data_IF_401010909776
#
_entry.id   IF_401010909776
#
_cell.length_a   1.000
_cell.length_b   1.000
_cell.length_c   1.000
_cell.angle_alpha   90.00
_cell.angle_beta   90.00
_cell.angle_gamma   90.00
#
_symmetry.space_group_name_H-M   'P 1'
#
loop_
_entity.id
_entity.type
_entity.pdbx_description
1 polymer ?
#
# COMPACT_ATOMS: atom_id res chain seq x y z
N UNK A 1 -2.29 24.70 -20.41
CA UNK A 1 -2.81 23.82 -19.67
C UNK A 1 -2.95 22.56 -20.20
N UNK A 2 -2.24 21.80 -19.63
CA UNK A 2 -2.10 20.19 -20.25
C UNK A 2 -3.44 19.36 -19.99
N UNK A 3 -4.21 19.62 -21.17
CA UNK A 3 -5.37 18.47 -21.24
C UNK A 3 -5.31 17.30 -21.05
N UNK A 4 -5.30 16.47 -20.45
CA UNK A 4 -5.19 15.07 -20.22
C UNK A 4 -6.46 14.00 -20.77
N UNK A 5 -5.92 12.92 -21.61
CA UNK A 5 -6.96 11.79 -21.97
C UNK A 5 -6.90 10.49 -21.07
N UNK A 6 -7.58 10.43 -20.56
CA UNK A 6 -7.94 8.68 -20.61
C UNK A 6 -8.24 7.75 -21.27
N UNK A 7 -7.04 7.18 -21.27
CA UNK A 7 -7.21 5.64 -21.81
C UNK A 7 -7.69 4.20 -21.10
N UNK A 8 -9.21 4.27 -21.31
CA UNK A 8 -9.52 3.14 -20.88
C UNK A 8 -9.75 1.76 -21.33
N UNK A 9 -9.89 1.74 -22.88
CA UNK A 9 -10.06 1.07 -23.90
C UNK A 9 -8.83 0.17 -24.54
N UNK A 10 -9.58 -0.77 -25.57
CA UNK A 10 -8.58 -1.63 -26.44
C UNK A 10 -8.47 -0.62 -27.50
N UNK A 11 -8.53 0.74 -27.25
CA UNK A 11 -7.95 1.67 -28.69
C UNK A 11 -6.88 1.56 -28.83
N UNK A 12 -6.16 1.59 -29.99
CA UNK A 12 -5.03 2.13 -30.19
C UNK A 12 -4.44 3.59 -29.92
N UNK A 13 -3.63 3.94 -30.13
CA UNK A 13 -3.30 5.53 -29.72
C UNK A 13 -3.58 6.24 -31.25
N UNK A 14 -3.49 5.53 -32.43
CA UNK A 14 -4.24 5.95 -33.67
C UNK A 14 -5.88 6.32 -33.65
N UNK A 15 -6.68 5.80 -32.90
CA UNK A 15 -8.06 5.88 -32.46
C UNK A 15 -8.00 7.00 -31.91
N UNK A 16 -7.31 7.52 -31.47
CA UNK A 16 -7.53 9.10 -30.30
C UNK A 16 -6.26 9.83 -31.13
N UNK A 17 -6.13 9.72 -32.54
CA UNK A 17 -5.56 10.89 -33.20
C UNK A 17 -4.11 11.62 -32.60
N UNK A 18 -3.51 10.49 -32.12
CA UNK A 18 -2.12 10.80 -31.61
C UNK A 18 -1.04 10.61 -32.39
N UNK A 19 -0.11 11.58 -33.66
CA UNK A 19 0.26 11.46 -34.55
C UNK A 19 1.72 11.10 -33.92
N UNK A 20 2.24 10.29 -35.31
CA UNK A 20 3.63 9.36 -35.27
C UNK A 20 4.57 10.12 -34.40
N UNK A 21 5.03 11.39 -34.16
CA UNK A 21 5.66 11.93 -33.46
C UNK A 21 5.95 12.73 -32.68
N UNK A 22 4.42 12.16 -31.36
CA UNK A 22 3.73 12.96 -30.43
C UNK A 22 4.48 13.11 -29.40
N UNK A 23 5.23 13.69 -28.49
CA UNK A 23 6.09 13.20 -27.14
C UNK A 23 4.61 13.45 -26.30
N UNK A 24 4.52 11.95 -25.82
CA UNK A 24 3.17 11.64 -24.97
C UNK A 24 3.74 11.71 -23.56
N UNK A 25 3.11 12.66 -22.45
CA UNK A 25 3.37 12.25 -21.15
C UNK A 25 2.43 11.25 -20.35
N UNK A 26 2.36 10.12 -19.92
CA UNK A 26 2.03 8.87 -19.59
C UNK A 26 1.47 8.62 -17.93
N UNK A 27 0.37 9.38 -17.68
CA UNK A 27 0.43 8.77 -16.34
C UNK A 27 -0.68 7.52 -15.73
N UNK A 28 0.28 6.43 -15.70
CA UNK A 28 -0.47 5.33 -15.29
C UNK A 28 -1.44 5.46 -13.76
N UNK A 29 -2.56 5.50 -13.88
CA UNK A 29 -3.98 5.11 -12.71
C UNK A 29 -3.56 3.54 -12.61
N UNK A 30 -2.89 2.72 -11.82
CA UNK A 30 -2.58 1.43 -11.20
C UNK A 30 -3.67 1.59 -10.11
N UNK A 31 -4.70 0.73 -10.40
CA UNK A 31 -5.91 0.63 -9.43
C UNK A 31 -4.98 -0.50 -8.50
N UNK A 32 -5.13 -0.55 -7.29
CA UNK A 32 -4.21 -1.32 -6.70
C UNK A 32 -5.55 -2.79 -6.51
N UNK A 33 -4.65 -4.29 -6.68
CA UNK A 33 -5.34 -5.60 -6.76
C UNK A 33 -6.20 -5.72 -5.24
N UNK A 34 -7.31 -5.99 -5.80
CA UNK A 34 -8.41 -6.74 -4.70
C UNK A 34 -7.73 -7.86 -4.10
N UNK A 35 -7.34 -7.61 -2.85
CA UNK A 35 -6.99 -8.40 -1.73
C UNK A 35 -8.58 -9.29 -1.20
N UNK A 36 -8.48 -11.01 -1.32
CA UNK A 36 -9.57 -11.17 -0.82
C UNK A 36 -9.83 -10.91 0.84
N UNK A 37 -10.89 -10.32 1.31
CA UNK A 37 -10.94 -10.48 2.83
C UNK A 37 -10.34 -11.16 3.56
N UNK A 38 -10.27 -12.70 3.32
CA UNK A 38 -9.80 -13.10 4.43
C UNK A 38 -8.45 -13.26 4.64
N UNK A 39 -7.84 -13.20 3.51
CA UNK A 39 -6.22 -12.96 3.31
C UNK A 39 -5.87 -11.85 3.95
N UNK A 40 -6.55 -10.66 3.68
CA UNK A 40 -6.30 -9.20 3.87
C UNK A 40 -6.51 -9.47 5.79
N UNK A 41 -7.35 -10.09 6.11
CA UNK A 41 -7.73 -10.23 7.32
C UNK A 41 -6.15 -10.93 8.09
N UNK A 42 -5.89 -12.26 7.70
CA UNK A 42 -4.64 -12.55 7.90
C UNK A 42 -3.24 -12.17 8.17
N UNK A 43 -3.24 -11.29 7.40
CA UNK A 43 -2.01 -9.93 6.45
C UNK A 43 -2.07 -9.24 7.70
N UNK A 44 -3.37 -8.62 8.01
CA UNK A 44 -3.63 -8.07 9.22
C UNK A 44 -2.60 -8.15 10.71
N UNK A 45 -3.56 -9.41 11.24
CA UNK A 45 -3.12 -10.28 12.15
C UNK A 45 -1.17 -10.24 12.09
N UNK A 46 -1.06 -11.07 11.39
CA UNK A 46 0.49 -11.13 11.08
C UNK A 46 1.47 -9.90 10.64
N UNK A 47 1.12 -9.04 10.57
CA UNK A 47 2.18 -7.41 9.63
C UNK A 47 1.18 -6.63 10.75
N UNK A 48 0.40 -6.48 11.03
CA UNK A 48 -0.33 -4.89 11.54
C UNK A 48 -0.78 -4.73 12.99
N UNK A 49 -1.38 -5.83 13.40
CA UNK A 49 -2.02 -6.51 14.64
C UNK A 49 -1.05 -6.71 15.67
N UNK A 50 0.24 -5.54 16.02
CA UNK A 50 0.91 -5.54 16.92
C UNK A 50 0.74 -4.57 17.83
N UNK A 51 1.37 -5.21 19.15
CA UNK A 51 1.78 -3.68 20.21
C UNK A 51 3.43 -3.11 19.74
N UNK A 52 3.30 -2.22 20.03
CA UNK A 52 4.64 -1.51 20.21
C UNK A 52 5.02 -0.83 21.45
N UNK A 53 6.11 -1.70 21.89
CA UNK A 53 6.47 -0.79 23.13
C UNK A 53 7.02 0.68 22.77
N UNK A 54 6.27 1.32 23.60
CA UNK A 54 7.06 3.15 23.07
C UNK A 54 8.70 3.48 24.09
N UNK A 55 8.84 2.86 24.72
CA UNK A 55 10.14 2.71 25.19
C UNK A 55 11.21 2.34 24.54
N UNK A 56 11.06 1.50 23.92
CA UNK A 56 11.99 0.44 23.10
C UNK A 56 11.57 0.34 21.59
N UNK A 57 10.27 1.04 20.96
CA UNK A 57 9.98 0.14 19.88
C UNK A 57 10.23 -1.29 19.36
N UNK A 58 10.19 -2.47 20.57
CA UNK A 58 9.65 -3.41 20.13
C UNK A 58 8.00 -4.08 19.68
N UNK A 59 8.29 -4.58 19.14
CA UNK A 59 7.21 -5.07 18.23
C UNK A 59 6.32 -6.55 19.33
N UNK A 60 5.14 -6.55 19.65
CA UNK A 60 4.34 -7.39 20.54
C UNK A 60 3.66 -8.04 20.44
N UNK A 61 3.16 -9.39 20.75
CA UNK A 61 1.78 -9.84 20.23
C UNK A 61 0.80 -8.81 21.02
N UNK A 62 -0.73 -8.47 20.65
CA UNK A 62 -1.54 -8.18 20.89
C UNK A 62 -2.06 -8.21 22.07
N UNK A 63 -2.11 -9.39 22.94
CA UNK A 63 -2.37 -9.87 23.77
C UNK A 63 -1.08 -9.45 25.12
N UNK A 64 0.15 -9.17 25.00
CA UNK A 64 0.70 -9.00 25.63
C UNK A 64 0.71 -7.42 26.53
N UNK A 65 0.69 -7.63 28.31
CA UNK A 65 0.58 -6.67 28.92
C UNK A 65 1.61 -5.78 29.20
N UNK A 66 2.72 -6.45 29.01
CA UNK A 66 4.26 -5.58 29.39
C UNK A 66 5.41 -5.88 28.00
N UNK A 67 6.26 -5.25 28.02
CA UNK A 67 7.34 -5.20 27.19
C UNK A 67 8.42 -6.54 27.23
N UNK A 68 8.95 -7.50 26.41
CA UNK A 68 9.64 -8.52 26.89
C UNK A 68 10.87 -8.05 26.24
N UNK A 69 11.19 -6.76 26.56
CA UNK A 69 12.63 -6.44 26.58
C UNK A 69 13.19 -5.77 27.88
N UNK A 70 13.94 -6.14 28.68
CA UNK A 70 14.78 -5.91 29.67
C UNK A 70 15.60 -4.50 29.70
N UNK A 71 16.01 -3.97 28.37
CA UNK A 71 16.20 -2.76 28.13
C UNK A 71 15.41 -1.69 28.58
N UNK A 72 13.77 -2.04 28.63
CA UNK A 72 12.94 -0.43 28.89
C UNK A 72 12.37 -1.12 30.24
N UNK A 73 12.99 -2.28 30.96
CA UNK A 73 12.35 -2.62 31.93
C UNK A 73 11.11 -3.00 32.57
N UNK A 74 10.81 -3.60 31.09
CA UNK A 74 9.60 -4.70 31.07
C UNK A 74 8.29 -3.83 31.31
N UNK A 75 8.53 -2.57 30.79
CA UNK A 75 7.37 -1.69 30.61
C UNK A 75 6.13 -2.12 30.15
N UNK A 76 4.71 -1.21 30.89
CA UNK A 76 3.78 -1.91 30.39
C UNK A 76 3.68 -1.50 28.68
#
# INVERSE_FOLDING_TARGET
MVSGIELKDRRTLADYNVQKESILHLVLCLRGGLIEPLLKALALTYNCEKMICQKCYACMPPCATNCCKCKCGHSS
#
